data_IF_956893803939
#
_entry.id   IF_956893803939
#
_cell.length_a   1.000
_cell.length_b   1.000
_cell.length_c   1.000
_cell.angle_alpha   90.00
_cell.angle_beta   90.00
_cell.angle_gamma   90.00
#
_symmetry.space_group_name_H-M   'P 1'
#
loop_
_entity.id
_entity.type
_entity.pdbx_description
1 polymer ?
#
# COMPACT_ATOMS: atom_id res chain seq x y z
N UNK A 1 -3.99 29.49 -3.32
CA UNK A 1 -2.35 29.87 -3.08
C UNK A 1 -2.79 29.66 -1.42
N UNK A 2 -2.21 28.76 -0.47
CA UNK A 2 -2.98 29.57 1.07
C UNK A 2 -1.21 30.33 1.25
N UNK A 3 -1.26 31.75 1.19
CA UNK A 3 -0.24 32.80 2.00
C UNK A 3 0.07 32.61 3.44
N UNK A 4 -0.14 32.07 4.38
CA UNK A 4 -0.12 31.81 5.23
C UNK A 4 0.97 30.78 5.70
N UNK A 5 1.34 31.06 7.34
CA UNK A 5 2.20 29.85 7.56
C UNK A 5 0.75 28.81 8.25
N UNK A 6 1.49 27.46 8.25
CA UNK A 6 0.21 26.71 8.55
C UNK A 6 0.09 26.91 10.34
N UNK A 7 1.35 27.57 11.08
CA UNK A 7 1.40 27.59 12.38
C UNK A 7 0.04 29.05 12.76
N UNK A 8 0.29 30.03 11.77
CA UNK A 8 -1.03 31.25 11.66
C UNK A 8 -2.17 30.64 11.77
N UNK A 9 -2.22 29.79 10.82
CA UNK A 9 -4.07 29.05 10.46
C UNK A 9 -4.50 28.28 11.92
N UNK A 10 -3.13 27.39 12.26
CA UNK A 10 -3.93 26.45 13.50
C UNK A 10 -3.97 27.60 14.62
N UNK A 11 -3.36 28.20 15.02
CA UNK A 11 -3.63 29.52 16.11
C UNK A 11 -5.31 29.91 15.95
N UNK A 12 -5.22 30.53 14.98
CA UNK A 12 -6.54 31.51 14.23
C UNK A 12 -7.83 30.23 14.65
N UNK A 13 -7.72 28.91 13.85
CA UNK A 13 -8.80 28.04 14.64
C UNK A 13 -8.94 27.73 15.53
N UNK A 14 -7.82 27.51 16.20
CA UNK A 14 -7.61 27.15 18.04
C UNK A 14 -8.62 28.16 18.62
N UNK A 15 -8.04 29.75 18.32
CA UNK A 15 -8.76 31.07 18.77
C UNK A 15 -10.22 30.73 18.52
N UNK A 16 -10.67 31.10 17.69
CA UNK A 16 -11.93 30.92 16.79
C UNK A 16 -12.67 29.95 17.89
N UNK A 17 -12.15 28.70 18.16
CA UNK A 17 -13.04 27.55 18.21
C UNK A 17 -13.22 27.73 19.82
N UNK A 18 -12.60 28.37 20.13
CA UNK A 18 -11.89 28.39 22.21
C UNK A 18 -11.32 27.15 22.28
N UNK A 19 -10.76 26.52 21.52
CA UNK A 19 -9.56 25.12 22.08
C UNK A 19 -8.98 25.21 23.39
N UNK A 20 -9.37 24.30 23.97
CA UNK A 20 -8.18 24.37 25.34
C UNK A 20 -7.10 23.03 25.59
N UNK A 21 -7.33 22.10 24.81
CA UNK A 21 -6.67 20.49 24.46
C UNK A 21 -6.59 20.58 23.17
N UNK A 22 -5.64 20.00 22.89
CA UNK A 22 -5.54 19.09 21.37
C UNK A 22 -4.76 18.06 21.75
N UNK A 23 -5.05 17.31 20.63
CA UNK A 23 -4.50 15.70 20.76
C UNK A 23 -3.74 15.62 19.18
N UNK A 24 -2.65 15.43 19.22
CA UNK A 24 -1.90 15.03 18.14
C UNK A 24 -1.48 13.67 17.58
N UNK A 25 -1.37 13.39 16.34
CA UNK A 25 -1.20 12.01 15.71
C UNK A 25 0.73 12.23 15.36
N UNK A 26 1.00 11.25 16.73
CA UNK A 26 2.24 10.97 16.78
C UNK A 26 3.31 10.51 15.91
N UNK A 27 2.45 9.44 14.90
CA UNK A 27 3.00 8.18 14.17
C UNK A 27 3.14 9.31 12.79
N UNK A 28 2.54 10.74 12.64
CA UNK A 28 2.38 11.46 11.67
C UNK A 28 3.41 12.40 11.56
N UNK A 29 3.53 13.02 12.70
CA UNK A 29 4.48 14.50 12.68
C UNK A 29 5.75 14.05 12.93
N UNK A 30 6.86 14.66 11.79
CA UNK A 30 8.16 15.24 12.33
C UNK A 30 8.51 15.79 13.51
N UNK A 31 9.51 15.46 13.93
CA UNK A 31 10.42 16.23 15.20
C UNK A 31 9.96 17.76 14.80
N UNK A 32 10.20 18.25 13.63
CA UNK A 32 10.08 19.85 13.36
C UNK A 32 8.44 20.56 13.56
N UNK A 33 7.56 19.68 12.72
CA UNK A 33 6.36 19.90 12.79
C UNK A 33 5.96 19.91 14.04
N UNK A 34 6.17 18.86 14.98
CA UNK A 34 5.85 18.55 16.05
C UNK A 34 6.58 19.99 17.48
N UNK A 35 7.70 19.99 17.15
CA UNK A 35 7.81 21.63 17.88
C UNK A 35 7.41 22.80 17.69
N UNK A 36 7.23 22.96 16.27
CA UNK A 36 6.54 24.24 14.96
C UNK A 36 4.58 24.14 16.38
N UNK A 37 3.93 23.34 16.23
CA UNK A 37 2.54 23.04 16.56
C UNK A 37 2.42 23.71 18.15
N UNK A 38 3.73 22.72 19.05
CA UNK A 38 3.84 22.97 20.55
C UNK A 38 3.89 24.41 20.24
N UNK A 39 4.77 25.02 19.79
CA UNK A 39 4.70 26.55 19.90
C UNK A 39 3.19 27.37 20.15
N UNK A 40 3.01 26.76 18.45
CA UNK A 40 1.64 27.64 17.78
C UNK A 40 0.55 27.10 19.27
N UNK A 41 0.45 26.32 19.93
CA UNK A 41 -0.43 26.05 20.85
C UNK A 41 -0.47 26.28 22.21
N UNK A 42 0.99 27.09 22.37
CA UNK A 42 1.25 27.54 23.91
C UNK A 42 1.06 29.02 23.35
N UNK A 43 1.24 29.95 22.13
CA UNK A 43 0.93 30.82 21.69
C UNK A 43 -0.71 31.45 21.96
N UNK A 44 -1.62 30.13 22.05
CA UNK A 44 -3.19 30.71 22.11
C UNK A 44 -3.53 29.96 23.73
N UNK A 45 -2.76 29.10 24.21
CA UNK A 45 -3.00 29.25 25.86
C UNK A 45 -4.03 27.82 25.65
N UNK A 46 -3.96 27.27 24.66
CA UNK A 46 -3.85 25.09 23.87
C UNK A 46 -3.22 24.69 25.17
N UNK A 47 -3.73 23.62 26.07
CA UNK A 47 -3.03 22.90 26.53
C UNK A 47 -2.88 20.98 25.26
N UNK A 48 -1.44 20.54 25.00
CA UNK A 48 -1.68 19.54 24.11
C UNK A 48 -1.75 18.23 25.36
N UNK A 49 -2.48 17.04 24.75
CA UNK A 49 -2.35 16.02 25.58
C UNK A 49 -1.58 15.20 24.94
N UNK A 50 -0.62 15.01 25.08
CA UNK A 50 0.41 13.82 24.92
C UNK A 50 0.13 12.79 25.09
N UNK A 51 1.20 11.25 23.79
CA UNK A 51 0.88 10.39 24.12
C UNK A 51 -0.18 9.98 22.84
N UNK A 52 -0.10 8.60 22.42
CA UNK A 52 -0.82 7.62 21.24
C UNK A 52 -2.19 7.57 20.97
N UNK A 53 -2.78 8.41 22.34
CA UNK A 53 -4.49 8.34 22.09
C UNK A 53 -5.34 8.67 20.99
N UNK A 54 -4.73 9.74 19.79
CA UNK A 54 -5.16 9.97 19.08
C UNK A 54 -5.31 8.73 17.92
N UNK A 55 -3.80 8.48 17.96
CA UNK A 55 -3.55 7.40 17.32
C UNK A 55 -4.09 6.48 17.10
N UNK A 56 -4.26 5.77 18.41
CA UNK A 56 -4.85 4.36 18.90
C UNK A 56 -6.34 4.78 18.02
N UNK A 57 -7.26 6.14 19.02
CA UNK A 57 -8.92 6.72 18.57
C UNK A 57 -8.91 5.58 17.34
N UNK A 58 -7.90 6.59 15.89
CA UNK A 58 -8.03 7.04 14.47
C UNK A 58 -7.59 5.15 13.99
N UNK A 59 -7.04 4.34 14.73
CA UNK A 59 -6.78 2.85 14.51
C UNK A 59 -8.06 2.32 15.01
N UNK A 60 -8.82 2.52 15.70
CA UNK A 60 -9.92 1.74 16.12
C UNK A 60 -11.06 2.75 15.35
N UNK A 61 -11.13 3.80 15.16
CA UNK A 61 -12.17 3.83 13.65
C UNK A 61 -11.72 3.47 12.41
N UNK A 62 -10.81 3.05 11.78
CA UNK A 62 -10.05 2.98 11.03
C UNK A 62 -10.86 1.15 10.64
N UNK A 63 -11.13 0.75 11.75
CA UNK A 63 -10.87 -1.06 11.72
C UNK A 63 -12.31 -1.15 10.95
N UNK A 64 -13.59 -0.41 11.57
CA UNK A 64 -14.65 -1.10 11.03
C UNK A 64 -14.95 -0.13 9.87
N UNK A 65 -15.39 -0.48 8.39
CA UNK A 65 -15.22 0.34 7.65
C UNK A 65 -16.62 0.63 7.25
N UNK A 66 -17.01 1.94 6.38
CA UNK A 66 -17.85 1.93 5.66
C UNK A 66 -18.89 1.51 4.72
N UNK A 67 -20.23 0.92 4.53
CA UNK A 67 -20.48 0.50 2.77
C UNK A 67 -19.79 1.60 1.72
N UNK A 68 -19.25 2.71 1.74
CA UNK A 68 -18.55 3.52 0.99
C UNK A 68 -17.28 2.79 1.20
N UNK A 69 -16.78 3.23 2.22
CA UNK A 69 -14.98 2.72 1.67
C UNK A 69 -14.87 1.15 1.43
N UNK A 70 -16.12 0.14 1.49
CA UNK A 70 -15.89 -1.11 1.06
C UNK A 70 -15.78 -1.12 -0.43
N UNK A 71 -17.08 0.24 -0.96
CA UNK A 71 -17.13 0.15 -2.40
C UNK A 71 -16.10 0.46 -2.88
N UNK A 72 -15.63 1.51 -2.54
CA UNK A 72 -13.84 1.80 -3.03
C UNK A 72 -12.76 0.62 -2.90
N UNK A 73 -12.52 0.27 -1.42
CA UNK A 73 -11.77 -0.96 -1.65
C UNK A 73 -12.20 -2.03 -2.88
N UNK A 74 -13.21 -2.32 -2.95
CA UNK A 74 -13.51 -3.34 -4.18
C UNK A 74 -13.39 -2.91 -5.62
N UNK A 75 -13.43 -1.23 -5.76
CA UNK A 75 -12.98 -0.89 -6.81
C UNK A 75 -11.58 -0.86 -7.24
N UNK A 76 -10.48 -0.58 -6.14
CA UNK A 76 -9.16 -0.78 -6.39
C UNK A 76 -8.62 -2.32 -6.71
N UNK A 77 -9.62 -2.91 -6.21
CA UNK A 77 -9.25 -4.50 -6.00
C UNK A 77 -9.42 -5.17 -7.54
N UNK A 78 -10.50 -5.02 -7.87
CA UNK A 78 -11.19 -4.73 -9.47
C UNK A 78 -9.90 -4.62 -10.31
N UNK A 79 -9.48 -3.54 -10.51
CA UNK A 79 -8.25 -3.10 -11.08
C UNK A 79 -7.21 -4.31 -10.89
N UNK A 80 -6.57 -4.50 -9.70
CA UNK A 80 -6.19 -5.03 -9.34
C UNK A 80 -6.14 -6.78 -10.15
N UNK A 81 -7.23 -7.47 -9.67
CA UNK A 81 -7.89 -8.78 -10.49
C UNK A 81 -7.78 -8.92 -11.97
N UNK A 82 -8.18 -7.41 -12.60
CA UNK A 82 -7.99 -7.16 -13.98
C UNK A 82 -6.57 -7.27 -14.71
N UNK A 83 -5.90 -6.23 -13.86
CA UNK A 83 -4.35 -6.66 -14.32
C UNK A 83 -3.78 -7.71 -13.95
N UNK A 84 -3.96 -8.61 -13.00
CA UNK A 84 -3.71 -9.93 -13.09
C UNK A 84 -3.79 -11.02 -14.12
N UNK A 85 -5.49 -10.43 -13.95
CA UNK A 85 -5.76 -11.51 -15.68
C UNK A 85 -5.06 -11.65 -16.74
N UNK A 86 -4.47 -10.14 -16.82
CA UNK A 86 -3.83 -9.55 -18.12
C UNK A 86 -2.50 -9.98 -18.17
N UNK A 87 -2.09 -9.86 -17.01
CA UNK A 87 -0.93 -10.49 -16.82
C UNK A 87 0.01 -11.96 -17.23
N UNK A 88 -1.57 -12.29 -17.27
CA UNK A 88 -1.50 -13.72 -17.37
C UNK A 88 -1.19 -14.14 -18.91
N UNK A 89 -1.72 -13.79 -19.68
CA UNK A 89 -1.29 -13.15 -21.26
C UNK A 89 0.30 -13.08 -21.80
N UNK A 90 0.60 -11.80 -20.43
CA UNK A 90 1.90 -11.22 -21.02
C UNK A 90 2.81 -12.00 -20.43
N UNK A 91 2.97 -12.71 -19.50
CA UNK A 91 4.16 -13.48 -18.17
C UNK A 91 4.75 -14.65 -19.26
N UNK A 92 5.76 -14.61 -19.91
CA UNK A 92 6.29 -15.83 -20.17
C UNK A 92 8.43 -15.87 -19.98
N UNK A 93 8.61 -16.96 -20.06
CA UNK A 93 9.88 -17.02 -20.67
C UNK A 93 10.89 -16.21 -21.86
N UNK A 94 12.04 -16.05 -21.05
CA UNK A 94 12.60 -14.74 -21.93
C UNK A 94 12.38 -12.93 -21.54
N UNK A 95 11.17 -13.16 -20.51
CA UNK A 95 10.95 -11.67 -19.87
C UNK A 95 12.13 -11.45 -18.86
N UNK A 96 11.68 -10.30 -18.39
CA UNK A 96 12.48 -9.76 -17.17
C UNK A 96 11.30 -9.97 -15.76
N UNK A 97 12.05 -9.78 -14.72
CA UNK A 97 10.95 -9.30 -13.14
C UNK A 97 10.66 -8.14 -13.57
N UNK A 98 11.14 -7.16 -13.91
CA UNK A 98 11.18 -5.80 -13.71
C UNK A 98 10.18 -5.24 -15.18
N UNK A 99 10.24 -6.11 -16.50
CA UNK A 99 9.20 -6.02 -17.63
C UNK A 99 8.14 -6.40 -17.36
N UNK A 100 7.77 -7.67 -16.64
CA UNK A 100 6.28 -7.45 -15.88
C UNK A 100 5.99 -6.91 -14.90
N UNK A 101 6.57 -6.32 -13.74
CA UNK A 101 6.55 -4.82 -13.23
C UNK A 101 5.84 -3.89 -13.91
N UNK A 102 6.79 -3.56 -14.84
CA UNK A 102 6.12 -2.73 -15.29
C UNK A 102 4.88 -2.07 -15.85
N UNK A 103 5.27 -3.56 -16.89
CA UNK A 103 3.51 -4.11 -17.65
C UNK A 103 2.34 -3.87 -16.88
N UNK A 104 2.55 -4.60 -14.98
CA UNK A 104 1.34 -4.26 -14.19
C UNK A 104 1.05 -2.71 -14.03
N UNK A 105 1.92 -2.35 -13.58
CA UNK A 105 2.02 -0.74 -13.28
C UNK A 105 1.09 0.15 -14.30
N UNK A 106 1.51 -0.14 -15.57
CA UNK A 106 0.87 0.61 -16.83
C UNK A 106 -0.54 0.13 -16.78
N UNK A 107 -0.92 -1.29 -16.94
CA UNK A 107 -2.23 -1.79 -17.00
C UNK A 107 -2.83 -1.05 -15.69
N UNK A 108 -2.41 -1.20 -14.70
CA UNK A 108 -3.62 -0.43 -13.51
C UNK A 108 -3.51 1.00 -14.12
N UNK A 109 -2.42 1.82 -14.29
CA UNK A 109 -2.95 2.89 -14.32
C UNK A 109 -3.73 3.64 -15.72
N UNK A 110 -3.47 2.24 -16.71
CA UNK A 110 -4.16 2.56 -17.98
C UNK A 110 -6.19 2.10 -17.29
N UNK A 111 -6.31 1.41 -16.40
CA UNK A 111 -7.58 1.25 -15.93
C UNK A 111 -8.02 2.03 -15.24
N UNK A 112 -7.11 3.10 -14.80
CA UNK A 112 -7.68 4.20 -14.01
C UNK A 112 -7.04 4.27 -12.16
N UNK A 113 -6.08 3.73 -11.94
CA UNK A 113 -5.74 3.67 -10.86
C UNK A 113 -4.73 4.81 -10.86
N UNK A 114 -4.89 5.71 -9.30
CA UNK A 114 -4.30 6.67 -9.33
C UNK A 114 -2.70 6.86 -9.33
N UNK A 115 -2.02 5.54 -8.75
CA UNK A 115 -0.96 5.11 -8.21
C UNK A 115 -0.83 3.30 -8.52
N UNK A 116 0.57 2.93 -7.78
CA UNK A 116 -0.15 1.65 -7.19
C UNK A 116 -0.02 2.16 -5.35
N UNK A 117 -0.48 0.60 -4.64
CA UNK A 117 -0.46 0.64 -3.46
C UNK A 117 0.92 0.78 -2.76
N UNK A 118 2.00 0.23 -3.03
CA UNK A 118 3.19 0.18 -2.43
C UNK A 118 3.97 0.01 -3.74
N UNK A 119 5.40 -0.63 -3.69
CA UNK A 119 6.97 -0.85 -4.49
C UNK A 119 6.36 -2.58 -4.85
N UNK A 120 5.93 -2.58 -6.06
CA UNK A 120 5.69 -4.05 -6.53
C UNK A 120 6.65 -5.12 -6.19
N UNK A 121 6.43 -5.98 -5.70
CA UNK A 121 7.23 -7.36 -5.88
C UNK A 121 6.73 -8.27 -7.15
N UNK A 122 7.62 -8.40 -7.45
CA UNK A 122 8.10 -9.66 -9.03
C UNK A 122 8.80 -9.96 -9.04
N UNK A 123 9.14 -11.43 -8.51
CA UNK A 123 10.22 -12.10 -8.53
C UNK A 123 10.01 -13.49 -9.27
N UNK A 124 10.92 -14.21 -9.33
CA UNK A 124 10.85 -15.73 -10.35
C UNK A 124 11.96 -16.27 -9.63
N UNK A 125 11.68 -17.63 -10.06
CA UNK A 125 12.97 -19.14 -9.30
C UNK A 125 13.45 -18.48 -7.91
N UNK A 126 14.51 -18.62 -8.18
CA UNK A 126 15.43 -18.44 -6.85
C UNK A 126 14.79 -17.02 -6.19
N UNK A 127 14.75 -16.16 -6.58
CA UNK A 127 13.87 -14.91 -6.31
C UNK A 127 13.12 -15.16 -5.83
N UNK A 128 12.36 -15.97 -5.62
CA UNK A 128 10.99 -16.17 -5.27
C UNK A 128 11.14 -16.51 -3.28
N UNK A 129 11.96 -16.60 -2.98
CA UNK A 129 12.19 -17.03 -1.52
C UNK A 129 12.64 -15.90 -1.00
N UNK A 130 12.77 -14.59 -1.66
CA UNK A 130 12.82 -13.01 -1.44
C UNK A 130 11.27 -12.32 -0.48
N UNK A 131 10.88 -12.73 0.60
CA UNK A 131 9.58 -12.24 0.61
C UNK A 131 9.46 -10.63 0.45
N UNK A 132 10.46 -9.46 0.38
CA UNK A 132 10.21 -8.35 -0.47
C UNK A 132 11.46 -8.04 -1.60
N UNK A 133 11.20 -9.10 -2.33
CA UNK A 133 12.47 -9.13 -3.19
C UNK A 133 11.89 -8.10 -4.52
N UNK A 134 12.68 -7.14 -4.53
CA UNK A 134 12.94 -6.11 -5.95
C UNK A 134 13.09 -6.45 -7.27
N UNK A 135 11.70 -6.04 -8.49
CA UNK A 135 11.88 -6.50 -9.73
C UNK A 135 13.33 -6.10 -10.31
N UNK A 136 13.64 -7.67 -10.83
CA UNK A 136 15.26 -6.89 -11.31
C UNK A 136 14.85 -7.42 -12.97
N UNK A 137 16.50 -7.53 -13.22
CA UNK A 137 16.85 -8.13 -14.57
C UNK A 137 16.65 -9.75 -14.66
N UNK A 138 16.49 -10.53 -13.37
CA UNK A 138 16.81 -11.50 -13.91
C UNK A 138 15.82 -11.73 -14.80
N UNK A 139 15.86 -12.63 -16.11
CA UNK A 139 15.00 -13.44 -16.88
C UNK A 139 14.01 -14.54 -16.40
N UNK A 140 13.33 -14.36 -16.74
CA UNK A 140 12.27 -15.80 -16.36
C UNK A 140 12.54 -16.58 -17.24
N UNK A 141 12.69 -17.83 -16.54
CA UNK A 141 12.82 -18.92 -17.02
C UNK A 141 12.08 -20.30 -17.29
N UNK A 142 11.56 -20.88 -18.13
CA UNK A 142 10.92 -22.08 -18.18
C UNK A 142 11.11 -22.96 -16.99
N UNK A 143 9.68 -23.13 -16.51
CA UNK A 143 9.90 -23.98 -14.89
C UNK A 143 10.40 -23.11 -13.53
N UNK A 144 10.33 -21.69 -13.55
CA UNK A 144 10.25 -21.13 -12.62
C UNK A 144 8.57 -20.62 -12.10
N UNK A 145 8.43 -20.90 -10.89
CA UNK A 145 7.46 -19.68 -10.01
C UNK A 145 8.19 -18.68 -10.26
N UNK A 146 6.58 -17.72 -10.79
CA UNK A 146 6.78 -15.99 -10.30
C UNK A 146 5.47 -15.58 -9.30
N UNK A 147 6.35 -15.06 -8.29
CA UNK A 147 5.50 -14.65 -7.46
C UNK A 147 4.78 -12.69 -7.51
N UNK A 148 4.25 -12.30 -7.83
CA UNK A 148 3.84 -10.91 -8.19
C UNK A 148 3.11 -10.37 -6.70
N UNK A 149 3.41 -10.06 -6.14
CA UNK A 149 2.50 -8.51 -4.72
C UNK A 149 2.61 -7.83 -5.33
N UNK A 150 0.82 -7.27 -5.85
CA UNK A 150 0.76 -5.89 -6.37
C UNK A 150 -0.74 -5.20 -5.88
N UNK A 151 -0.73 -4.05 -6.04
CA UNK A 151 -2.14 -3.55 -5.94
C UNK A 151 -1.97 -2.08 -6.27
N UNK A 152 -3.58 -2.12 -6.48
CA UNK A 152 -4.00 -0.39 -7.28
C UNK A 152 -4.21 0.40 -6.15
N UNK A 153 -3.73 1.80 -6.22
CA UNK A 153 -4.35 3.00 -5.43
C UNK A 153 -5.59 3.42 -6.15
N UNK A 154 -6.65 3.54 -5.50
CA UNK A 154 -7.59 3.82 -6.16
C UNK A 154 -8.61 5.32 -5.38
N UNK A 155 -8.82 6.47 -4.95
CA UNK A 155 -10.20 7.16 -4.41
C UNK A 155 -9.07 6.98 -2.82
N UNK A 156 -7.72 6.88 -2.81
CA UNK A 156 -7.17 6.97 -1.79
C UNK A 156 -7.56 6.01 -0.90
N UNK A 157 -7.30 4.99 -1.49
CA UNK A 157 -7.89 3.13 -0.96
C UNK A 157 -7.17 2.11 -1.57
N UNK A 158 -6.10 1.30 -1.20
CA UNK A 158 -4.99 0.70 -1.64
C UNK A 158 -5.77 -0.95 -1.74
N UNK A 159 -5.51 -1.52 -2.74
CA UNK A 159 -5.45 -2.89 -3.05
C UNK A 159 -4.72 -3.61 -2.78
N UNK A 160 -4.49 -4.36 -2.36
CA UNK A 160 -3.18 -6.08 -1.64
C UNK A 160 -3.16 -7.13 -2.56
N UNK A 161 -2.45 -7.53 -3.07
CA UNK A 161 -2.95 -8.93 -4.02
C UNK A 161 -1.62 -10.01 -4.35
N UNK A 162 -1.48 -10.81 -3.63
CA UNK A 162 -0.55 -11.79 -3.78
C UNK A 162 -0.65 -12.72 -4.96
N UNK A 163 -0.15 -13.19 -5.65
CA UNK A 163 -0.21 -14.37 -6.61
C UNK A 163 1.05 -14.84 -6.89
N UNK A 164 1.31 -16.22 -7.14
CA UNK A 164 2.44 -17.20 -7.48
C UNK A 164 1.52 -17.93 -8.84
N UNK A 165 2.24 -17.69 -10.02
CA UNK A 165 2.04 -18.58 -10.91
C UNK A 165 3.19 -19.32 -11.64
N UNK A 166 2.93 -20.45 -11.88
CA UNK A 166 4.27 -21.35 -13.04
C UNK A 166 4.46 -20.14 -14.88
N UNK A 167 5.41 -20.63 -15.18
CA UNK A 167 5.98 -20.25 -16.23
C UNK A 167 6.59 -21.55 -17.10
N UNK A 168 5.38 -22.02 -17.57
CA UNK A 168 5.89 -23.08 -18.32
C UNK A 168 5.67 -24.89 -17.78
N UNK A 169 7.19 -25.82 -17.69
CA UNK A 169 6.81 -26.33 -16.96
C UNK A 169 7.42 -27.02 -15.70
N UNK A 170 6.57 -27.01 -14.50
CA UNK A 170 7.24 -27.38 -13.44
C UNK A 170 7.28 -28.61 -12.80
N UNK A 171 8.37 -28.67 -11.76
CA UNK A 171 8.55 -29.94 -11.40
C UNK A 171 7.60 -30.65 -10.18
N UNK A 172 7.16 -32.10 -10.06
CA UNK A 172 6.69 -32.45 -9.12
C UNK A 172 6.87 -31.90 -7.51
N UNK A 173 8.16 -31.58 -7.44
CA UNK A 173 8.37 -31.01 -5.88
C UNK A 173 8.00 -29.88 -5.97
N UNK A 174 8.26 -28.85 -6.97
CA UNK A 174 7.81 -27.29 -6.67
C UNK A 174 6.16 -27.39 -6.55
N UNK A 175 5.49 -28.16 -7.69
CA UNK A 175 4.10 -28.39 -7.39
C UNK A 175 3.66 -28.62 -6.14
N UNK A 176 4.08 -29.83 -5.12
CA UNK A 176 4.19 -30.59 -3.91
C UNK A 176 4.27 -28.75 -3.15
N UNK A 177 5.62 -28.45 -3.12
CA UNK A 177 5.35 -27.56 -2.21
C UNK A 177 4.61 -26.54 -2.25
N UNK A 178 4.55 -26.08 -3.34
CA UNK A 178 3.00 -24.90 -3.84
C UNK A 178 1.37 -25.36 -3.46
N UNK A 179 1.35 -27.08 -3.58
CA UNK A 179 0.34 -27.25 -2.66
C UNK A 179 -0.02 -27.07 -1.34
N UNK A 180 1.09 -27.57 -0.45
CA UNK A 180 1.19 -27.45 0.81
C UNK A 180 0.82 -25.61 1.33
N UNK A 181 1.65 -24.84 0.96
CA UNK A 181 1.33 -23.47 0.90
C UNK A 181 -0.28 -23.08 1.00
N UNK A 182 -0.62 -23.36 -0.28
CA UNK A 182 -2.23 -23.54 -0.38
C UNK A 182 -3.08 -23.62 0.34
N UNK A 183 -2.49 -25.13 1.05
CA UNK A 183 -3.92 -25.81 1.96
C UNK A 183 -3.34 -25.23 3.67
N UNK A 184 -2.06 -24.89 3.68
CA UNK A 184 -1.83 -24.06 5.15
C UNK A 184 -2.44 -22.44 4.83
N UNK A 185 -2.76 -21.73 3.71
CA UNK A 185 -3.26 -20.76 3.78
C UNK A 185 -4.86 -20.83 3.85
N UNK A 186 -5.28 -21.71 3.21
CA UNK A 186 -7.00 -22.29 3.66
C UNK A 186 -6.99 -22.80 4.68
N UNK A 187 -6.18 -23.46 5.41
CA UNK A 187 -6.80 -23.80 6.60
C UNK A 187 -6.90 -23.25 7.90
#
# INVERSE_FOLDING_TARGET
LCTRRTTETICDLLKQDHVQRVLVEYDKLSLKQACLFEQAFAAVGAAEEKGEKLDLLLQELRTIKTPGEIRKLKEAQKITDDAFTHILDYIRAGRTEREDALELEFFMRKEGAEGVSFDFIVVSGKNGSLCHGVPSDKVIEDGDFVTMDTGALLHGYHADMTRTVAVGHVSDEQRHAYDLVLKAQLD
#
